data_IF_821526009044
#
_entry.id   IF_821526009044
#
_cell.length_a   1.000
_cell.length_b   1.000
_cell.length_c   1.000
_cell.angle_alpha   90.00
_cell.angle_beta   90.00
_cell.angle_gamma   90.00
#
_symmetry.space_group_name_H-M   'P 1'
#
loop_
_entity.id
_entity.type
_entity.pdbx_description
1 polymer ?
#
# COMPACT_ATOMS: atom_id res chain seq x y z
N UNK A 1 -11.85 -49.15 -1.43
CA UNK A 1 -10.80 -48.83 -0.86
C UNK A 1 -11.03 -47.27 -1.00
N UNK A 2 -10.72 -46.82 -2.68
CA UNK A 2 -10.62 -45.41 -2.96
C UNK A 2 -11.57 -44.56 -2.31
N UNK A 3 -13.06 -44.66 -2.39
CA UNK A 3 -13.88 -43.88 -1.52
C UNK A 3 -13.56 -43.27 -0.20
N UNK A 4 -13.16 -44.18 0.32
CA UNK A 4 -12.51 -43.52 1.62
C UNK A 4 -11.32 -43.12 1.91
N UNK A 5 -10.42 -43.22 1.36
CA UNK A 5 -9.59 -42.39 0.93
C UNK A 5 -9.43 -41.43 -0.03
N UNK A 6 -10.69 -41.08 -0.56
CA UNK A 6 -10.85 -39.52 -1.06
C UNK A 6 -11.96 -38.20 -0.72
N UNK A 7 -12.93 -39.58 0.03
CA UNK A 7 -13.98 -38.60 0.78
C UNK A 7 -14.18 -38.94 2.16
N UNK A 8 -13.10 -39.51 2.79
CA UNK A 8 -13.59 -39.30 4.60
C UNK A 8 -11.78 -39.67 5.24
N UNK A 9 -11.11 -39.37 4.41
CA UNK A 9 -9.39 -39.18 4.73
C UNK A 9 -9.25 -37.36 5.03
N UNK A 10 -9.05 -37.18 6.51
CA UNK A 10 -8.66 -35.98 7.38
C UNK A 10 -7.23 -35.43 6.80
N UNK A 11 -6.37 -36.52 6.02
CA UNK A 11 -5.13 -35.94 5.78
C UNK A 11 -5.42 -35.08 4.18
N UNK A 12 -6.29 -35.94 2.93
CA UNK A 12 -6.91 -35.56 1.88
C UNK A 12 -7.27 -33.85 2.34
N UNK A 13 -7.77 -33.55 3.33
CA UNK A 13 -8.81 -32.37 3.36
C UNK A 13 -7.29 -31.37 4.31
N UNK A 14 -6.47 -32.01 5.20
CA UNK A 14 -5.72 -31.50 5.60
C UNK A 14 -4.23 -30.64 4.22
N UNK A 15 -4.30 -31.63 3.21
CA UNK A 15 -2.79 -31.37 2.26
C UNK A 15 -4.16 -30.26 1.26
N UNK A 16 -5.14 -30.59 1.01
CA UNK A 16 -6.04 -29.31 0.57
C UNK A 16 -5.52 -28.09 1.33
N UNK A 17 -6.08 -27.81 2.32
CA UNK A 17 -6.03 -27.07 3.24
C UNK A 17 -4.67 -25.96 2.99
N UNK A 18 -3.49 -27.09 3.44
CA UNK A 18 -2.05 -26.27 3.35
C UNK A 18 -1.85 -26.00 1.85
N UNK A 19 -2.08 -26.78 0.53
CA UNK A 19 -2.08 -26.63 -0.74
C UNK A 19 -2.88 -24.79 -0.89
N UNK A 20 -3.87 -24.69 -0.44
CA UNK A 20 -4.83 -24.00 -0.76
C UNK A 20 -3.91 -22.84 -0.50
N UNK A 21 -3.18 -22.78 0.87
CA UNK A 21 -2.58 -21.57 2.04
C UNK A 21 -1.26 -21.29 1.21
N UNK A 22 -0.71 -22.50 0.26
CA UNK A 22 0.56 -21.87 -0.64
C UNK A 22 0.27 -21.27 -1.31
N UNK A 23 -0.71 -21.32 -2.20
CA UNK A 23 -1.01 -21.01 -3.47
C UNK A 23 -1.50 -19.00 -3.05
N UNK A 24 -2.23 -19.24 -2.07
CA UNK A 24 -2.54 -18.12 -1.48
C UNK A 24 -1.26 -17.18 -1.04
N UNK A 25 -0.65 -17.65 -0.66
CA UNK A 25 0.90 -17.21 -0.13
C UNK A 25 1.86 -16.99 -1.30
N UNK A 26 1.79 -17.67 -2.13
CA UNK A 26 2.42 -17.19 -3.41
C UNK A 26 1.76 -16.15 -4.36
N UNK A 27 0.44 -16.49 -4.17
CA UNK A 27 -0.12 -15.20 -5.19
C UNK A 27 0.01 -14.09 -4.70
N UNK A 28 -0.23 -13.44 -3.21
CA UNK A 28 -0.23 -12.46 -2.69
C UNK A 28 1.29 -12.17 -2.85
N UNK A 29 2.63 -12.65 -2.61
CA UNK A 29 3.72 -12.04 -2.85
C UNK A 29 4.12 -12.48 -4.66
N UNK A 30 3.04 -12.47 -5.40
CA UNK A 30 3.23 -12.30 -7.38
C UNK A 30 2.37 -11.00 -7.40
N UNK A 31 1.42 -10.57 -6.60
CA UNK A 31 0.52 -9.18 -6.52
C UNK A 31 1.08 -8.31 -6.48
N UNK A 32 1.91 -8.79 -5.27
CA UNK A 32 3.41 -7.66 -4.43
C UNK A 32 4.28 -7.36 -5.20
N UNK A 33 4.14 -8.22 -6.26
CA UNK A 33 5.49 -8.13 -7.33
C UNK A 33 5.48 -6.60 -8.50
N UNK A 34 3.91 -6.09 -8.79
CA UNK A 34 3.74 -5.06 -9.83
C UNK A 34 3.28 -3.71 -8.55
N UNK A 35 3.82 -3.44 -7.38
CA UNK A 35 3.30 -2.58 -6.46
C UNK A 35 3.83 -1.39 -7.45
N UNK A 36 2.54 0.05 -7.74
CA UNK A 36 2.96 0.79 -8.26
C UNK A 36 3.56 1.81 -7.21
N UNK A 37 4.60 2.40 -6.97
CA UNK A 37 5.36 3.29 -5.81
C UNK A 37 5.15 4.48 -6.32
N UNK A 38 4.36 4.96 -5.26
CA UNK A 38 3.86 6.45 -6.09
C UNK A 38 4.77 7.59 -4.45
N UNK A 39 5.69 8.23 -4.71
CA UNK A 39 6.51 8.78 -4.21
C UNK A 39 6.44 10.53 -4.17
N UNK A 40 6.67 11.18 -3.57
CA UNK A 40 6.97 12.60 -2.88
C UNK A 40 7.36 13.18 -4.39
N UNK A 41 7.87 12.76 -5.67
CA UNK A 41 8.55 13.54 -6.71
C UNK A 41 7.41 13.06 -7.88
N UNK A 42 6.33 12.17 -7.58
CA UNK A 42 5.96 12.10 -9.07
C UNK A 42 4.54 13.19 -8.76
N UNK A 43 4.45 13.84 -10.14
CA UNK A 43 4.13 15.08 -10.54
C UNK A 43 2.70 14.57 -10.28
N UNK A 44 2.11 13.33 -10.65
CA UNK A 44 0.43 13.05 -10.37
C UNK A 44 -0.13 13.20 -8.46
N UNK A 45 1.36 12.72 -7.93
CA UNK A 45 0.67 12.69 -6.81
C UNK A 45 1.13 13.79 -6.03
N UNK A 46 2.49 15.28 -5.98
CA UNK A 46 2.29 16.05 -5.92
C UNK A 46 1.65 16.93 -5.02
N UNK A 47 0.44 17.10 -5.64
CA UNK A 47 -1.14 17.72 -4.86
C UNK A 47 -1.09 17.28 -3.52
N UNK A 48 -0.88 15.51 -3.15
CA UNK A 48 -1.13 15.08 -2.02
C UNK A 48 0.11 15.16 -1.18
N UNK A 49 1.02 15.26 -1.47
CA UNK A 49 2.25 15.26 -0.52
C UNK A 49 1.94 16.91 0.00
N UNK A 50 2.87 17.07 1.30
CA UNK A 50 3.18 18.61 1.80
C UNK A 50 2.16 18.86 2.45
N UNK A 51 2.16 20.28 2.71
CA UNK A 51 1.33 21.18 3.43
C UNK A 51 0.43 22.02 2.86
N UNK A 52 -0.43 22.11 3.20
CA UNK A 52 -2.21 22.71 2.70
C UNK A 52 -1.20 24.75 2.82
N UNK A 53 -1.83 25.77 2.06
CA UNK A 53 -1.59 26.92 1.92
C UNK A 53 -1.56 27.57 3.34
N UNK A 54 -2.74 26.94 4.12
CA UNK A 54 -3.54 27.57 5.40
C UNK A 54 -2.78 26.91 6.28
N UNK A 55 -1.90 25.51 6.49
CA UNK A 55 -0.73 25.62 7.17
C UNK A 55 0.71 25.98 7.07
N UNK A 56 1.02 26.24 5.85
CA UNK A 56 2.01 27.34 5.75
C UNK A 56 2.29 28.73 6.07
N UNK A 57 0.84 29.22 5.98
CA UNK A 57 0.78 30.42 6.32
C UNK A 57 0.55 30.74 7.78
N UNK A 58 -0.09 29.48 8.46
CA UNK A 58 0.19 29.39 9.93
C UNK A 58 1.64 29.20 10.57
N UNK A 59 2.17 28.62 10.21
CA UNK A 59 3.82 28.29 10.07
C UNK A 59 4.76 29.65 10.11
N UNK A 60 4.60 30.52 8.86
CA UNK A 60 5.32 31.85 8.88
C UNK A 60 4.93 32.72 9.38
N UNK A 61 3.13 32.80 9.91
CA UNK A 61 3.06 33.81 11.37
C UNK A 61 3.23 33.34 12.55
N UNK A 62 4.14 31.97 12.78
CA UNK A 62 4.66 31.75 13.79
C UNK A 62 6.05 32.11 14.34
N UNK A 63 6.49 32.47 12.77
CA UNK A 63 7.94 32.74 12.32
C UNK A 63 7.85 34.58 12.21
N UNK A 64 6.57 35.05 12.02
CA UNK A 64 6.78 36.58 11.68
C UNK A 64 6.96 37.16 10.57
N UNK A 65 7.18 35.78 9.58
CA UNK A 65 6.89 35.95 7.85
C UNK A 65 5.65 35.98 7.69
N UNK A 66 5.69 36.73 6.44
CA UNK A 66 4.05 36.95 5.68
C UNK A 66 4.09 35.70 4.02
N UNK A 67 3.23 35.07 3.99
CA UNK A 67 3.66 34.09 2.66
C UNK A 67 3.54 35.02 1.55
N UNK A 68 4.17 34.73 0.74
CA UNK A 68 4.68 35.89 -0.81
C UNK A 68 5.11 34.94 -1.65
N UNK A 69 4.62 35.79 -3.01
CA UNK A 69 4.79 34.64 -4.12
C UNK A 69 6.10 33.93 -4.57
N UNK A 70 7.29 34.68 -3.49
CA UNK A 70 8.57 34.08 -3.83
C UNK A 70 8.87 32.77 -3.25
N UNK A 71 8.31 32.58 -2.08
CA UNK A 71 7.92 31.37 -1.05
C UNK A 71 7.30 30.37 -1.94
N UNK A 72 6.45 30.73 -2.63
CA UNK A 72 5.38 29.77 -3.21
C UNK A 72 6.26 28.84 -5.14
N UNK A 73 7.21 30.01 -5.03
CA UNK A 73 7.91 29.02 -6.46
C UNK A 73 9.32 28.60 -6.36
N UNK A 74 9.77 29.04 -4.90
CA UNK A 74 10.64 27.88 -4.23
C UNK A 74 10.74 26.11 -4.74
#
# INVERSE_FOLDING_TARGET
MLHTSLKTSDDLQYAMLTGIQRVVKENVFSDLNNLLVCTVKDKEYAEYFGFKKAEVEQILHAYDYEYNTEIQNM
#
